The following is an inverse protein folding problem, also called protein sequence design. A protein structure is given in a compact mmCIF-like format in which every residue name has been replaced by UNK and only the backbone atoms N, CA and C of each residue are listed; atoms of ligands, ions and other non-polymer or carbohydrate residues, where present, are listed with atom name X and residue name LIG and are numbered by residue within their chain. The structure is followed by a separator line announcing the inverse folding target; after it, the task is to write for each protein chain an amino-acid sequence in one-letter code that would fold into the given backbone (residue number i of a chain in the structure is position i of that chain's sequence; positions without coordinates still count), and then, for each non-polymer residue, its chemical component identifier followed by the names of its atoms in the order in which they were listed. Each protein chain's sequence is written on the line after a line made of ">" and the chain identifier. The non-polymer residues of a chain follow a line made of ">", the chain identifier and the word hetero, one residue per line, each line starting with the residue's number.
data_IF_153438543322
#
_entry.id   IF_153438543322
#
_cell.length_a   1.000
_cell.length_b   1.000
_cell.length_c   1.000
_cell.angle_alpha   90.00
_cell.angle_beta   90.00
_cell.angle_gamma   90.00
#
_symmetry.space_group_name_H-M   'P 1'
#
loop_
_entity.id
_entity.type
_entity.pdbx_description
1 polymer ?
#
# COMPACT_ATOMS: atom_id res chain seq x y z
N UNK A 1 18.20 11.57 20.24
CA UNK A 1 18.12 11.61 18.45
C UNK A 1 17.89 10.75 17.48
N UNK A 2 18.57 9.83 17.72
CA UNK A 2 18.63 8.92 16.34
C UNK A 2 17.25 7.65 16.79
N UNK A 3 16.60 7.67 17.96
CA UNK A 3 15.34 7.16 17.79
C UNK A 3 14.38 7.81 17.02
N UNK A 4 14.17 8.94 16.98
CA UNK A 4 13.84 9.77 16.34
C UNK A 4 13.57 10.07 14.69
N UNK A 5 14.78 9.88 14.64
CA UNK A 5 15.29 9.90 13.24
C UNK A 5 15.03 8.12 12.65
N UNK A 6 15.27 7.17 13.28
CA UNK A 6 14.91 5.68 12.74
C UNK A 6 13.35 5.99 12.59
N UNK A 7 12.22 6.55 13.47
CA UNK A 7 11.33 6.68 13.28
C UNK A 7 10.51 7.63 12.69
N UNK A 8 11.14 8.69 11.98
CA UNK A 8 10.64 9.25 10.88
C UNK A 8 10.83 8.66 9.71
N UNK A 9 12.45 7.71 9.31
CA UNK A 9 12.68 6.50 8.20
C UNK A 9 11.79 5.66 8.44
N UNK A 10 11.62 5.00 9.50
CA UNK A 10 10.59 4.19 9.44
C UNK A 10 8.77 4.53 8.61
N UNK A 11 8.45 5.38 9.11
CA UNK A 11 7.27 6.05 8.53
C UNK A 11 7.57 6.67 7.30
N UNK A 12 8.48 7.54 6.69
CA UNK A 12 7.95 7.86 5.43
C UNK A 12 9.25 7.07 4.36
N UNK A 13 9.81 6.13 4.44
CA UNK A 13 10.37 5.15 3.48
C UNK A 13 9.53 4.65 2.85
N UNK A 14 8.60 3.80 3.05
CA UNK A 14 7.53 3.21 2.59
C UNK A 14 6.90 4.30 1.44
N UNK A 15 6.59 5.57 2.33
CA UNK A 15 5.75 6.70 1.47
C UNK A 15 6.09 7.57 0.56
N UNK A 16 7.44 7.88 0.68
CA UNK A 16 8.00 8.00 -0.41
C UNK A 16 8.41 7.31 -1.43
N UNK A 17 8.63 5.74 -1.72
CA UNK A 17 8.33 4.80 -3.01
C UNK A 17 7.34 5.46 -3.61
N UNK A 18 5.91 5.51 -3.21
CA UNK A 18 4.69 5.65 -3.48
C UNK A 18 4.59 6.94 -3.95
N UNK A 19 5.29 7.75 -3.46
CA UNK A 19 5.55 9.08 -3.97
C UNK A 19 6.06 9.38 -5.72
N UNK A 20 6.89 8.86 -5.47
CA UNK A 20 7.78 8.61 -6.86
C UNK A 20 7.33 7.91 -8.11
N UNK A 21 6.38 6.99 -7.21
CA UNK A 21 5.33 6.12 -8.21
C UNK A 21 4.32 7.12 -8.54
N UNK A 22 3.33 7.63 -8.15
CA UNK A 22 2.61 8.91 -8.65
C UNK A 22 3.55 9.61 -9.59
N UNK A 23 4.73 10.24 -9.04
CA UNK A 23 5.21 11.37 -9.98
C UNK A 23 5.47 10.73 -11.57
N UNK A 24 5.72 9.39 -11.20
CA UNK A 24 5.92 8.62 -12.89
C UNK A 24 5.21 8.38 -13.29
N UNK A 25 3.73 8.43 -12.73
CA UNK A 25 2.23 8.00 -13.69
C UNK A 25 2.03 9.92 -13.91
N UNK A 26 2.08 10.79 -13.13
CA UNK A 26 2.20 12.12 -13.83
C UNK A 26 2.82 12.30 -15.03
N UNK A 27 4.11 11.87 -15.23
CA UNK A 27 4.91 12.53 -16.11
C UNK A 27 4.82 11.10 -16.92
N UNK A 28 4.54 10.06 -16.88
CA UNK A 28 4.22 9.12 -18.49
C UNK A 28 2.79 9.05 -18.98
N UNK A 29 2.03 9.87 -17.90
CA UNK A 29 0.35 10.01 -18.69
C UNK A 29 -0.34 8.76 -18.80
N UNK A 30 0.24 7.45 -18.34
CA UNK A 30 -0.19 5.81 -18.55
C UNK A 30 0.36 4.91 -17.54
N UNK A 31 -0.51 4.38 -16.76
CA UNK A 31 -0.56 3.60 -16.22
C UNK A 31 0.01 2.47 -16.16
N UNK A 32 0.86 2.26 -17.78
CA UNK A 32 1.12 0.76 -18.21
C UNK A 32 1.48 0.15 -17.32
N UNK A 33 1.40 -1.43 -17.20
CA UNK A 33 1.96 -2.26 -16.46
C UNK A 33 2.25 -1.96 -15.14
N UNK A 34 1.65 -1.35 -14.12
CA UNK A 34 0.87 -1.35 -13.07
C UNK A 34 -0.33 -1.85 -12.90
N UNK A 35 -0.26 -2.56 -11.23
CA UNK A 35 -1.01 -3.51 -10.74
C UNK A 35 -1.74 -2.86 -9.52
N UNK A 36 -3.14 -2.61 -9.85
CA UNK A 36 -3.81 -1.57 -8.44
C UNK A 36 -4.08 -2.93 -7.11
N UNK A 37 -4.08 -4.29 -7.76
CA UNK A 37 -3.89 -5.22 -6.88
C UNK A 37 -2.92 -4.81 -5.39
N UNK A 38 -1.50 -4.22 -6.00
CA UNK A 38 -0.58 -3.62 -4.99
C UNK A 38 -1.41 -2.74 -3.83
N UNK A 39 -1.39 -1.43 -3.99
CA UNK A 39 -2.09 -0.77 -3.79
C UNK A 39 -3.54 -1.11 -2.86
N UNK A 40 -4.68 -1.79 -3.41
CA UNK A 40 -5.47 -2.24 -2.46
C UNK A 40 -5.18 -3.41 -1.38
N UNK A 41 -3.86 -4.36 -1.82
CA UNK A 41 -3.49 -5.07 -0.51
C UNK A 41 -3.12 -4.42 0.71
N UNK A 42 -2.24 -3.27 0.27
CA UNK A 42 -1.60 -2.52 1.41
C UNK A 42 -2.82 -1.30 2.37
N UNK A 43 -3.70 -1.10 1.46
CA UNK A 43 -4.67 -0.38 2.07
C UNK A 43 -5.17 -1.07 3.34
N UNK A 44 -5.70 -2.48 2.16
CA UNK A 44 -6.21 -3.86 3.81
C UNK A 44 -5.17 -4.04 5.02
N UNK A 45 -4.45 -4.31 4.47
CA UNK A 45 -3.11 -4.29 5.83
C UNK A 45 -3.23 -3.03 6.40
N UNK A 46 -3.09 -2.06 5.97
CA UNK A 46 -3.10 -0.90 6.45
C UNK A 46 -3.99 -0.90 7.93
N UNK A 47 -5.31 -0.20 6.97
CA UNK A 47 -6.72 -0.95 7.81
C UNK A 47 -6.33 -1.85 9.31
N UNK A 48 -6.17 -3.02 8.89
CA UNK A 48 -6.16 -4.20 9.78
C UNK A 48 -5.34 -3.75 11.32
N UNK A 49 -3.90 -2.67 10.94
CA UNK A 49 -3.07 -2.62 11.18
C UNK A 49 -3.32 -1.09 13.13
N UNK A 50 -4.69 -0.42 11.99
CA UNK A 50 -5.60 0.27 13.00
C UNK A 50 -6.01 -0.40 13.67
N UNK A 51 -6.89 -1.37 13.74
CA UNK A 51 -7.84 -2.30 14.55
C UNK A 51 -7.10 -2.84 15.14
N UNK A 52 -5.52 -3.74 15.07
CA UNK A 52 -4.64 -4.20 15.62
C UNK A 52 -4.20 -3.35 17.20
N UNK A 53 -3.92 -1.63 16.47
CA UNK A 53 -3.81 -1.39 17.53
C UNK A 53 -4.30 -0.59 18.46
N UNK A 54 -5.83 -0.76 18.22
CA UNK A 54 -6.83 -0.92 19.40
C UNK A 54 -7.11 -1.78 20.37
N UNK A 55 -6.72 -3.10 20.07
CA UNK A 55 -6.85 -4.25 20.69
C UNK A 55 -5.46 -4.07 21.37
N UNK A 56 -4.67 -3.91 20.77
CA UNK A 56 -2.78 -3.82 21.67
C UNK A 56 -2.19 -2.88 20.98
N UNK A 57 -2.29 -1.93 22.25
CA UNK A 57 -1.39 -0.69 21.90
C UNK A 57 0.23 -1.06 21.89
N UNK A 58 1.12 -0.50 20.43
CA UNK A 58 1.93 -1.18 20.12
C UNK A 58 2.09 0.79 19.75
N UNK A 59 3.91 0.88 19.39
CA UNK A 59 4.41 1.74 18.88
C UNK A 59 3.77 3.07 18.04
N UNK A 60 3.14 4.21 18.78
CA UNK A 60 2.32 5.32 18.01
C UNK A 60 2.99 5.41 16.85
N UNK A 61 4.13 5.63 16.55
CA UNK A 61 5.43 5.70 15.19
C UNK A 61 4.44 4.72 13.96
N UNK A 62 4.18 3.76 14.43
CA UNK A 62 3.83 2.49 13.53
C UNK A 62 2.34 2.58 13.20
N UNK A 63 1.15 3.44 14.50
CA UNK A 63 0.51 3.87 14.02
C UNK A 63 0.09 4.93 13.10
N UNK A 64 1.14 6.42 13.35
CA UNK A 64 1.10 7.19 12.22
C UNK A 64 1.51 6.90 10.95
N UNK A 65 2.55 5.86 10.79
CA UNK A 65 2.49 5.30 9.79
C UNK A 65 1.34 4.58 8.57
N UNK A 66 0.57 4.18 9.55
CA UNK A 66 -0.16 3.24 8.89
C UNK A 66 -1.63 4.08 8.39
N UNK A 67 -1.60 5.30 9.50
CA UNK A 67 -2.67 6.59 8.35
C UNK A 67 -1.92 7.13 7.80
N UNK A 68 -1.02 7.59 7.22
CA UNK A 68 -0.17 8.18 6.08
C UNK A 68 0.00 7.61 4.90
N UNK A 69 0.09 5.90 5.47
CA UNK A 69 0.19 5.06 4.19
C UNK A 69 -1.11 4.78 3.94
N UNK A 70 -2.46 4.95 4.65
CA UNK A 70 -3.60 4.76 3.89
C UNK A 70 -3.79 5.96 3.27
N UNK A 71 -3.85 7.08 3.17
CA UNK A 71 -3.85 8.46 2.88
C UNK A 71 -3.23 8.48 1.41
N UNK A 72 -1.89 7.88 1.38
CA UNK A 72 -1.07 7.86 0.11
C UNK A 72 -1.48 7.26 -0.98
N UNK A 73 -1.93 5.91 -0.10
CA UNK A 73 -2.18 4.87 -0.98
C UNK A 73 -3.64 4.70 -1.39
N UNK A 74 -4.78 5.39 -1.10
CA UNK A 74 -6.03 6.30 -1.90
C UNK A 74 -5.59 7.04 -2.64
N UNK A 75 -4.58 7.92 -2.45
CA UNK A 75 -4.17 8.93 -3.67
C UNK A 75 -3.67 8.13 -4.84
N UNK A 76 -2.55 6.99 -5.06
CA UNK A 76 -2.11 6.65 -5.60
C UNK A 76 -3.16 5.86 -6.50
N UNK A 77 -3.99 5.06 -5.76
CA UNK A 77 -5.22 4.07 -6.39
C UNK A 77 -5.87 5.34 -7.44
N UNK A 78 -6.27 6.69 -6.57
CA UNK A 78 -7.09 7.70 -7.54
C UNK A 78 -6.22 8.05 -8.50
N UNK A 79 -5.05 8.46 -8.78
CA UNK A 79 -4.06 8.80 -9.80
C UNK A 79 -3.91 7.54 -11.01
N UNK A 80 -3.88 6.37 -10.23
CA UNK A 80 -3.21 5.03 -11.30
C UNK A 80 -4.71 5.22 -12.00
N UNK A 81 -5.71 5.43 -11.10
CA UNK A 81 -7.27 5.10 -12.63
C UNK A 81 -7.62 6.13 -13.28
N UNK A 82 -7.19 7.19 -12.82
CA UNK A 82 -7.41 8.62 -13.60
C UNK A 82 -6.50 8.36 -15.08
N UNK A 83 -5.21 7.91 -14.88
CA UNK A 83 -4.72 7.71 -16.08
C UNK A 83 -4.43 6.50 -16.77
N UNK A 84 -5.45 5.63 -15.86
CA UNK A 84 -6.02 4.28 -16.85
C UNK A 84 -6.46 3.95 -18.51
N UNK A 85 -5.67 3.38 -19.25
CA UNK A 85 -6.17 3.61 -20.55
C UNK A 85 -7.51 2.79 -20.61
N UNK A 86 -8.36 3.03 -21.01
CA UNK A 86 -9.70 1.63 -20.76
C UNK A 86 -9.73 0.58 -21.81
N UNK A 87 -8.62 1.05 -22.88
CA UNK A 87 -9.24 -0.07 -23.95
C UNK A 87 -7.95 -1.22 -23.72
N UNK A 88 -6.93 -1.30 -22.88
CA UNK A 88 -5.91 -2.18 -22.61
C UNK A 88 -6.23 -3.02 -21.28
N UNK A 89 -7.82 -2.88 -20.84
CA UNK A 89 -8.47 -3.64 -19.88
C UNK A 89 -9.28 -5.04 -19.77
N UNK A 90 -9.43 -5.38 -21.21
CA UNK A 90 -10.27 -6.15 -22.35
C UNK A 90 -9.54 -7.41 -22.49
N UNK A 91 -8.08 -7.25 -22.56
CA UNK A 91 -7.95 -8.59 -23.09
C UNK A 91 -6.23 -9.32 -22.94
N UNK A 92 -6.05 -9.41 -21.75
CA UNK A 92 -4.96 -9.94 -21.19
C UNK A 92 -4.69 -9.79 -19.61
N UNK A 93 -5.89 -9.26 -18.86
CA UNK A 93 -5.91 -9.50 -17.58
C UNK A 93 -7.12 -10.34 -16.91
N UNK A 94 -6.69 -11.73 -16.66
CA UNK A 94 -7.90 -12.73 -15.71
C UNK A 94 -8.25 -11.71 -15.04
N UNK A 95 -9.78 -11.45 -14.57
CA UNK A 95 -10.39 -10.79 -13.63
C UNK A 95 -9.92 -11.17 -12.20
N UNK A 96 -8.59 -10.40 -11.50
CA UNK A 96 -7.74 -10.25 -10.21
C UNK A 96 -9.02 -9.28 -9.63
N UNK A 97 -9.46 -9.98 -8.44
CA UNK A 97 -10.94 -9.29 -7.25
C UNK A 97 -10.69 -7.81 -7.59
N UNK A 98 -9.82 -7.13 -7.49
CA UNK A 98 -9.61 -5.19 -7.59
C UNK A 98 -9.28 -4.46 -8.94
N UNK A 99 -9.78 -5.20 -9.65
CA UNK A 99 -9.59 -4.50 -11.31
C UNK A 99 -11.09 -3.73 -11.68
N UNK A 100 -11.50 -2.65 -10.67
CA UNK A 100 -12.63 -2.01 -11.09
C UNK A 100 -12.45 -1.05 -12.08
N UNK A 101 -13.66 -0.62 -12.83
CA UNK A 101 -13.36 0.78 -13.84
C UNK A 101 -13.04 1.77 -13.56
N UNK A 102 -13.92 2.17 -11.99
CA UNK A 102 -14.10 3.26 -11.87
C UNK A 102 -13.91 3.20 -10.11
N UNK A 103 -13.25 4.62 -9.53
CA UNK A 103 -12.66 4.89 -8.04
C UNK A 103 -14.26 4.44 -7.40
N UNK A 104 -14.92 4.56 -7.23
CA UNK A 104 -16.50 4.09 -6.48
C UNK A 104 -16.35 2.61 -6.02
N UNK A 105 -16.29 1.86 -6.77
CA UNK A 105 -16.53 0.78 -6.21
C UNK A 105 -15.49 0.14 -4.98
N UNK A 106 -14.24 0.64 -5.22
CA UNK A 106 -12.47 0.64 -4.50
C UNK A 106 -12.97 1.07 -2.85
N UNK A 107 -13.84 2.34 -3.21
CA UNK A 107 -14.05 2.83 -1.84
C UNK A 107 -15.43 2.25 -1.37
N UNK A 108 -16.30 1.83 -1.29
CA UNK A 108 -17.49 0.90 -1.48
C UNK A 108 -16.68 -0.22 -0.95
N UNK A 109 -15.82 -0.85 -1.21
CA UNK A 109 -14.73 -2.31 -0.94
C UNK A 109 -14.70 -1.59 0.79
N UNK A 110 -13.47 -0.87 0.75
CA UNK A 110 -12.61 0.06 1.74
C UNK A 110 -13.73 -0.11 2.84
N UNK A 111 -15.11 0.88 2.59
CA UNK A 111 -16.48 1.13 3.89
C UNK A 111 -17.19 -0.31 4.01
N UNK A 112 -17.26 -1.28 3.54
CA UNK A 112 -17.58 -2.70 3.42
C UNK A 112 -16.85 -3.37 4.52
N UNK A 113 -15.06 -3.22 4.23
CA UNK A 113 -14.01 -3.89 4.91
C UNK A 113 -14.10 -3.35 6.30
N UNK A 114 -14.31 -2.07 6.11
CA UNK A 114 -14.53 -1.20 7.61
C UNK A 114 -15.53 -1.65 8.71
N UNK A 115 -16.41 -1.67 8.47
CA UNK A 115 -17.70 -1.89 8.78
C UNK A 115 -17.47 -3.25 9.06
N UNK A 116 -16.98 -4.35 8.61
CA UNK A 116 -16.95 -5.81 8.77
C UNK A 116 -15.89 -5.87 10.03
N UNK A 117 -14.79 -5.33 9.99
CA UNK A 117 -13.50 -5.01 10.80
C UNK A 117 -14.45 -4.47 12.20
N UNK A 118 -15.09 -3.19 12.24
CA UNK A 118 -15.88 -2.80 13.34
C UNK A 118 -16.41 -3.54 14.29
N UNK A 119 -17.78 -4.48 13.24
CA UNK A 119 -18.54 -5.68 13.98
C UNK A 119 -17.38 -6.48 14.38
N UNK A 120 -16.72 -7.12 13.44
CA UNK A 120 -16.04 -8.32 14.53
C UNK A 120 -15.31 -7.57 15.58
N UNK A 121 -14.44 -6.72 15.54
CA UNK A 121 -13.95 -5.76 16.76
C UNK A 121 -14.87 -5.66 18.10
N UNK A 122 -16.21 -4.84 17.64
CA UNK A 122 -16.87 -5.48 18.99
C UNK A 122 -17.43 -6.30 19.45
N UNK A 123 -17.72 -7.70 18.57
CA UNK A 123 -17.67 -8.80 18.95
C UNK A 123 -16.56 -10.11 19.74
N UNK A 124 -15.37 -9.76 19.09
CA UNK A 124 -14.26 -10.45 19.52
C UNK A 124 -13.11 -9.53 20.07
N UNK A 125 -13.76 -8.82 20.28
CA UNK A 125 -12.29 -7.55 21.14
C UNK A 125 -11.50 -7.79 22.26
N UNK A 126 -12.30 -8.58 22.75
CA UNK A 126 -12.13 -8.94 24.26
C UNK A 126 -10.79 -10.06 24.43
N UNK A 127 -11.32 -11.11 22.98
CA UNK A 127 -10.09 -12.18 22.66
C UNK A 127 -8.88 -12.02 22.19
N UNK A 128 -8.00 -12.25 22.58
CA UNK A 128 -6.38 -12.01 22.64
C UNK A 128 -5.85 -12.67 21.46
N UNK A 129 -6.27 -13.95 21.15
CA UNK A 129 -6.52 -14.67 19.71
C UNK A 129 -6.93 -14.04 18.54
N UNK A 130 -7.87 -12.77 18.57
CA UNK A 130 -8.35 -12.37 17.63
C UNK A 130 -7.40 -10.79 17.24
N UNK A 131 -6.89 -10.54 18.47
CA UNK A 131 -6.23 -9.34 18.20
C UNK A 131 -4.64 -9.78 17.36
N UNK A 132 -4.36 -10.86 17.45
CA UNK A 132 -3.06 -11.47 17.67
C UNK A 132 -3.02 -12.01 16.32
N UNK A 133 -4.29 -12.61 15.65
CA UNK A 133 -4.48 -12.65 14.32
C UNK A 133 -4.34 -11.48 13.57
N UNK A 134 -5.42 -9.81 13.66
CA UNK A 134 -5.12 -9.00 12.93
C UNK A 134 -3.75 -8.47 12.56
N UNK A 135 -2.63 -8.40 13.52
CA UNK A 135 -1.31 -8.61 13.80
C UNK A 135 -0.37 -9.23 12.81
N UNK A 136 -1.04 -10.51 12.71
CA UNK A 136 -0.20 -11.30 12.00
C UNK A 136 -0.74 -11.20 10.34
N UNK A 137 -1.89 -11.09 9.95
CA UNK A 137 -2.58 -10.63 8.91
C UNK A 137 -1.88 -9.23 8.43
N UNK A 138 -1.80 -8.54 9.45
CA UNK A 138 -1.58 -6.85 8.70
C UNK A 138 -0.16 -6.65 8.00
N UNK A 139 0.96 -7.78 8.99
CA UNK A 139 2.41 -7.38 9.13
C UNK A 139 2.96 -8.75 7.91
N UNK A 140 2.30 -9.57 7.61
CA UNK A 140 2.08 -10.75 7.08
C UNK A 140 1.81 -10.49 5.31
N UNK A 141 0.91 -9.34 5.36
CA UNK A 141 0.52 -8.78 4.29
C UNK A 141 2.02 -7.41 3.51
N UNK A 142 2.19 -6.79 4.80
CA UNK A 142 3.42 -6.17 4.47
C UNK A 142 4.32 -6.50 4.05
N UNK A 143 4.70 -7.74 4.62
CA UNK A 143 5.63 -8.55 4.99
C UNK A 143 5.63 -8.98 2.77
N UNK A 144 4.83 -9.10 2.43
CA UNK A 144 4.85 -9.72 0.94
C UNK A 144 4.88 -8.69 -0.20
N UNK A 145 4.52 -7.61 0.34
CA UNK A 145 4.98 -5.97 -0.68
C UNK A 145 6.21 -5.92 -1.30
N UNK A 146 7.66 -6.47 -0.92
CA UNK A 146 8.84 -6.27 -1.40
C UNK A 146 8.88 -7.66 -2.21
N UNK A 147 8.22 -8.55 -2.31
CA UNK A 147 8.57 -9.75 -2.81
C UNK A 147 8.38 -9.24 -4.32
N UNK A 148 6.99 -8.54 -4.60
CA UNK A 148 6.69 -8.34 -6.25
C UNK A 148 7.76 -7.59 -6.86
N UNK A 149 8.26 -6.19 -5.93
CA UNK A 149 9.06 -5.72 -6.55
C UNK A 149 10.16 -5.91 -6.77
N UNK A 150 10.95 -7.03 -6.20
CA UNK A 150 11.85 -7.90 -5.98
C UNK A 150 11.51 -8.86 -7.54
N UNK A 151 11.27 -9.16 -7.55
CA UNK A 151 10.61 -10.21 -8.45
C UNK A 151 10.84 -9.48 -10.18
N UNK A 152 10.05 -8.02 -9.80
CA UNK A 152 10.11 -7.40 -11.41
C UNK A 152 11.63 -6.87 -11.31
N UNK A 153 12.32 -6.08 -10.35
CA UNK A 153 13.34 -6.03 -10.71
C UNK A 153 14.09 -7.14 -11.12
N UNK A 154 14.46 -8.62 -10.25
CA UNK A 154 15.16 -9.37 -10.80
C UNK A 154 15.29 -10.07 -12.47
N UNK A 155 13.81 -10.20 -12.91
CA UNK A 155 13.51 -9.98 -14.34
C UNK A 155 14.16 -9.27 -15.43
N UNK A 156 13.94 -8.22 -15.00
CA UNK A 156 14.39 -6.92 -15.47
C UNK A 156 15.85 -6.70 -15.63
N UNK A 157 16.73 -7.50 -15.34
CA UNK A 157 17.97 -7.60 -14.88
C UNK A 157 18.68 -6.02 -14.67
N UNK A 158 18.21 -5.22 -14.13
CA UNK A 158 18.14 -3.47 -13.38
C UNK A 158 18.12 -3.41 -12.67
N UNK A 159 19.38 -2.55 -12.21
CA UNK A 159 19.24 -1.82 -11.10
C UNK A 159 19.11 -0.42 -11.58
N UNK A 160 18.73 -0.12 -12.33
CA UNK A 160 18.25 1.34 -13.07
C UNK A 160 17.90 2.44 -12.47
N UNK A 161 17.22 1.76 -11.48
CA UNK A 161 16.44 2.89 -10.53
C UNK A 161 17.68 3.47 -8.71
N UNK A 162 18.88 2.37 -8.76
CA UNK A 162 19.66 3.15 -8.01
C UNK A 162 20.62 3.94 -8.61
N UNK A 163 20.99 4.86 -9.49
CA UNK A 163 21.50 5.58 -10.01
C UNK A 163 21.80 6.52 -8.48
N UNK A 164 22.92 6.64 -8.27
CA UNK A 164 23.65 7.51 -7.68
C UNK A 164 23.77 8.97 -9.05
N UNK A 165 23.43 10.15 -8.92
CA UNK A 165 23.64 11.20 -9.65
C UNK A 165 25.12 11.36 -9.21
N UNK A 166 26.67 11.62 -9.62
CA UNK A 166 27.68 12.10 -8.92
C UNK A 166 27.34 13.33 -10.39
N UNK A 167 26.50 14.59 -10.34
CA UNK A 167 27.73 15.23 -11.25
C UNK A 167 28.01 16.08 -10.64
N UNK A 168 29.38 15.77 -10.91
CA UNK A 168 30.74 16.46 -10.29
C UNK A 168 31.41 16.17 -11.18
N UNK A 169 31.79 17.20 -12.76
CA UNK A 169 33.37 17.03 -12.98
C UNK A 169 33.17 16.41 -14.44
N UNK A 170 32.66 17.14 -15.42
CA UNK A 170 33.11 17.65 -16.86
C UNK A 170 32.89 18.99 -17.43
#
# INVERSE_FOLDING_TARGET
>A
MLNIILGILMTFGPVLGYIDQIMKFRATKSSFGFSLDTPGILLISSIIRVFFWIGKRFDIVLLYQSIVMIIVQIWLLYECIRYRIPTLSIHNRKRWFWNWRSFRPYMACLIVLLGHLIFFSNFFGDQVWFIELLGYLALGIECTLPMPQAIQNYKNKSVSGFRYSPNLLS
#
